data_IF_449401121954
#
_entry.id   IF_449401121954
#
_cell.length_a   1.000
_cell.length_b   1.000
_cell.length_c   1.000
_cell.angle_alpha   90.00
_cell.angle_beta   90.00
_cell.angle_gamma   90.00
#
_symmetry.space_group_name_H-M   'P 1'
#
loop_
_entity.id
_entity.type
_entity.pdbx_description
1 polymer ?
#
# COMPACT_ATOMS: atom_id res chain seq x y z
N UNK A 1 25.53 17.88 -16.14
CA UNK A 1 24.17 18.16 -16.25
C UNK A 1 22.98 17.21 -15.54
N UNK A 2 22.40 17.04 -14.98
CA UNK A 2 21.30 15.99 -13.90
C UNK A 2 20.64 15.73 -14.80
N UNK A 3 20.00 14.45 -14.76
CA UNK A 3 18.75 14.05 -15.64
C UNK A 3 17.28 13.74 -14.31
N UNK A 4 16.56 14.34 -15.18
CA UNK A 4 15.12 14.23 -14.03
C UNK A 4 14.60 12.40 -13.96
N UNK A 5 14.75 12.48 -12.43
CA UNK A 5 14.77 11.31 -12.16
C UNK A 5 13.19 10.53 -12.96
N UNK A 6 12.14 10.97 -13.12
CA UNK A 6 11.11 10.70 -13.67
C UNK A 6 10.92 10.50 -14.78
N UNK A 7 11.68 10.97 -15.91
CA UNK A 7 11.77 10.91 -17.68
C UNK A 7 12.92 11.02 -18.14
N UNK A 8 14.10 10.56 -17.40
CA UNK A 8 15.20 10.90 -17.84
C UNK A 8 16.00 11.81 -18.87
N UNK A 9 14.78 13.02 -18.67
CA UNK A 9 15.27 13.95 -19.79
C UNK A 9 16.47 15.13 -18.78
N UNK A 10 17.59 15.18 -19.52
CA UNK A 10 18.81 15.96 -19.25
C UNK A 10 18.10 17.80 -18.45
N UNK A 11 18.46 17.64 -17.60
CA UNK A 11 18.22 19.46 -17.24
C UNK A 11 19.26 20.27 -17.09
N UNK A 12 19.20 21.33 -17.42
CA UNK A 12 20.40 22.54 -17.42
C UNK A 12 20.53 23.03 -16.14
N UNK A 13 21.16 23.73 -16.10
CA UNK A 13 22.19 24.39 -14.53
C UNK A 13 20.80 25.03 -13.78
N UNK A 14 19.52 25.28 -14.31
CA UNK A 14 18.68 26.00 -13.74
C UNK A 14 17.78 25.05 -13.76
N UNK A 15 17.40 24.29 -14.33
CA UNK A 15 16.02 23.45 -14.78
C UNK A 15 15.35 22.46 -13.97
N UNK A 16 15.86 22.51 -12.60
CA UNK A 16 15.70 20.91 -11.85
C UNK A 16 15.28 21.63 -10.71
N UNK A 17 14.17 20.80 -10.41
CA UNK A 17 13.23 20.90 -9.23
C UNK A 17 13.75 20.01 -8.21
N UNK A 18 13.62 19.78 -6.96
CA UNK A 18 13.91 19.28 -5.95
C UNK A 18 12.42 18.36 -5.86
N UNK A 19 12.47 16.48 -5.82
CA UNK A 19 11.79 15.76 -6.11
C UNK A 19 10.37 15.96 -4.91
N UNK A 20 9.42 16.21 -4.96
CA UNK A 20 8.45 16.06 -3.20
C UNK A 20 8.57 15.17 -2.86
N UNK A 21 8.19 13.51 -3.25
CA UNK A 21 8.08 12.36 -2.51
C UNK A 21 9.86 12.12 -2.31
N UNK A 22 10.41 12.11 -3.17
CA UNK A 22 11.74 11.41 -3.18
C UNK A 22 12.98 12.43 -2.29
N UNK A 23 12.66 13.56 -1.92
CA UNK A 23 13.29 14.34 -1.36
C UNK A 23 14.50 15.03 -2.41
N UNK A 24 15.36 15.70 -1.42
CA UNK A 24 16.30 16.82 -1.73
C UNK A 24 17.32 16.00 -2.69
N UNK A 25 17.28 14.83 -2.65
CA UNK A 25 18.63 14.23 -3.64
C UNK A 25 18.54 13.84 -5.36
N UNK A 26 17.35 13.80 -5.53
CA UNK A 26 16.26 13.84 -6.86
C UNK A 26 16.20 15.08 -7.24
N UNK A 27 16.06 15.37 -8.53
CA UNK A 27 15.88 16.20 -9.40
C UNK A 27 15.00 15.96 -10.60
N UNK A 28 14.18 16.85 -10.74
CA UNK A 28 12.91 16.57 -11.94
C UNK A 28 12.40 17.61 -12.81
N UNK A 29 12.15 17.39 -13.91
CA UNK A 29 12.07 18.77 -14.53
C UNK A 29 10.65 19.40 -13.68
N UNK A 30 9.95 20.58 -14.40
CA UNK A 30 9.17 21.49 -13.70
C UNK A 30 7.92 20.10 -14.12
N UNK A 31 7.58 19.88 -15.53
CA UNK A 31 6.67 19.32 -15.62
C UNK A 31 6.66 17.77 -14.83
N UNK A 32 7.24 17.07 -14.12
CA UNK A 32 7.59 16.44 -13.16
C UNK A 32 7.04 16.45 -12.20
N UNK A 33 7.44 17.40 -11.94
CA UNK A 33 7.40 18.52 -10.54
C UNK A 33 5.92 18.63 -10.14
N UNK A 34 5.18 19.27 -11.12
CA UNK A 34 3.37 19.11 -10.83
C UNK A 34 3.05 17.86 -11.11
N UNK A 35 3.23 17.56 -12.44
CA UNK A 35 2.64 16.00 -12.13
C UNK A 35 2.37 15.32 -10.63
N UNK A 36 3.66 14.68 -10.38
CA UNK A 36 4.08 14.30 -8.73
C UNK A 36 3.32 15.22 -8.01
N UNK A 37 3.17 16.43 -8.04
CA UNK A 37 2.42 17.66 -6.72
C UNK A 37 1.02 17.01 -6.84
N UNK A 38 0.60 16.78 -8.27
CA UNK A 38 -0.81 16.62 -8.59
C UNK A 38 -0.91 14.50 -7.88
N UNK A 39 -0.22 13.95 -7.79
CA UNK A 39 -0.65 12.58 -7.72
C UNK A 39 -0.67 12.61 -6.06
N UNK A 40 0.44 13.47 -5.43
CA UNK A 40 0.32 13.65 -4.12
C UNK A 40 -0.72 14.30 -3.68
N UNK A 41 -0.81 14.97 -4.22
CA UNK A 41 -2.31 15.66 -3.10
C UNK A 41 -3.47 14.71 -3.87
N UNK A 42 -3.96 14.16 -4.66
CA UNK A 42 -5.12 13.12 -5.14
C UNK A 42 -4.49 12.11 -4.16
N UNK A 43 -3.43 11.54 -3.92
CA UNK A 43 -3.72 10.64 -2.95
C UNK A 43 -3.19 11.11 -1.27
N UNK A 44 -3.45 12.48 -0.54
CA UNK A 44 -3.71 12.89 0.14
C UNK A 44 -5.35 12.79 0.37
N UNK A 45 -6.02 13.25 -0.99
CA UNK A 45 -7.50 13.39 -0.65
C UNK A 45 -7.73 11.91 -0.77
N UNK A 46 -7.49 10.68 -1.12
CA UNK A 46 -7.74 9.52 -0.64
C UNK A 46 -7.76 9.22 0.40
N UNK A 47 -6.35 9.25 0.91
CA UNK A 47 -6.20 8.99 2.29
C UNK A 47 -7.07 9.53 3.41
N UNK A 48 -7.52 10.58 3.45
CA UNK A 48 -8.20 11.51 4.22
C UNK A 48 -9.80 11.27 3.89
N UNK A 49 -10.16 10.80 2.53
CA UNK A 49 -11.65 10.28 2.31
C UNK A 49 -11.91 9.27 3.20
N UNK A 50 -10.99 7.96 2.76
CA UNK A 50 -10.59 6.57 3.50
C UNK A 50 -10.67 6.74 5.12
N UNK A 51 -9.91 7.67 5.70
CA UNK A 51 -9.67 7.89 7.05
C UNK A 51 -10.84 8.26 7.92
N UNK A 52 -12.32 8.72 7.26
CA UNK A 52 -13.30 9.07 8.35
C UNK A 52 -14.51 7.86 8.03
N UNK A 53 -14.22 6.96 7.22
CA UNK A 53 -15.23 5.70 7.51
C UNK A 53 -14.73 4.44 8.53
N UNK A 54 -14.30 5.08 9.90
CA UNK A 54 -14.54 3.93 10.70
C UNK A 54 -15.69 3.31 11.10
N UNK A 55 -16.78 4.06 10.32
CA UNK A 55 -18.66 2.81 10.34
C UNK A 55 -18.16 2.04 9.51
N UNK A 56 -17.45 1.79 8.44
CA UNK A 56 -18.07 1.12 7.28
C UNK A 56 -17.17 -0.11 7.89
N UNK A 57 -16.20 -0.04 8.10
CA UNK A 57 -15.59 -1.77 8.68
C UNK A 57 -16.37 -2.56 10.11
N UNK A 58 -17.59 -2.01 10.00
CA UNK A 58 -18.67 -3.06 10.99
C UNK A 58 -18.34 -4.58 9.58
N UNK A 59 -17.58 -5.04 8.87
CA UNK A 59 -17.15 -6.76 8.09
C UNK A 59 -16.76 -7.24 9.54
N UNK A 60 -18.13 -7.89 10.05
CA UNK A 60 -18.18 -9.21 11.12
C UNK A 60 -17.31 -10.27 10.44
N UNK A 61 -15.46 -9.78 10.66
CA UNK A 61 -14.27 -10.53 9.86
C UNK A 61 -14.91 -12.40 10.41
N UNK A 62 -15.80 -12.54 11.43
CA UNK A 62 -16.06 -13.77 11.74
C UNK A 62 -17.39 -14.23 10.93
N UNK A 63 -17.98 -13.24 10.46
CA UNK A 63 -19.61 -13.88 9.85
C UNK A 63 -18.55 -14.05 7.92
N UNK A 64 -18.04 -13.32 7.60
CA UNK A 64 -17.76 -13.30 6.25
C UNK A 64 -16.79 -14.17 5.73
N UNK A 65 -15.65 -14.80 6.83
CA UNK A 65 -15.14 -16.37 7.38
C UNK A 65 -15.65 -16.97 7.39
N UNK A 66 -16.96 -17.07 8.41
CA UNK A 66 -17.83 -18.40 8.02
C UNK A 66 -18.60 -18.90 7.09
N UNK A 67 -19.04 -17.48 6.21
CA UNK A 67 -19.81 -17.67 4.81
C UNK A 67 -18.78 -18.32 3.85
N UNK A 68 -16.82 -17.78 4.10
CA UNK A 68 -16.04 -18.53 2.69
C UNK A 68 -15.71 -19.82 3.50
N UNK A 69 -15.79 -20.30 4.63
CA UNK A 69 -14.79 -21.20 5.06
C UNK A 69 -15.84 -22.56 5.15
N UNK A 70 -17.01 -22.20 5.03
CA UNK A 70 -18.05 -23.37 5.26
C UNK A 70 -18.75 -23.95 3.61
N UNK A 71 -18.25 -23.27 2.65
CA UNK A 71 -18.59 -23.86 0.81
C UNK A 71 -16.69 -24.57 0.62
N UNK A 72 -15.66 -24.74 1.10
CA UNK A 72 -14.53 -25.41 0.76
C UNK A 72 -14.14 -26.75 2.00
N UNK A 73 -14.22 -27.42 1.42
CA UNK A 73 -13.92 -28.86 2.34
C UNK A 73 -12.72 -28.94 2.47
N UNK A 74 -11.57 -28.73 1.79
CA UNK A 74 -10.49 -29.12 1.32
C UNK A 74 -9.89 -27.99 2.07
N UNK A 75 -9.89 -26.56 1.90
CA UNK A 75 -9.65 -25.29 2.85
C UNK A 75 -9.91 -25.75 4.31
N UNK A 76 -10.95 -26.31 4.65
CA UNK A 76 -11.13 -26.50 6.13
C UNK A 76 -10.23 -27.77 6.85
N UNK A 77 -9.82 -28.42 5.88
CA UNK A 77 -9.24 -29.77 6.22
C UNK A 77 -7.79 -29.31 6.49
N UNK A 78 -7.07 -27.97 5.85
CA UNK A 78 -5.66 -27.81 5.68
C UNK A 78 -5.84 -26.53 6.81
N UNK A 79 -6.90 -26.29 7.01
CA UNK A 79 -6.94 -25.55 8.24
C UNK A 79 -7.05 -26.07 9.53
N UNK A 80 -7.61 -27.12 9.67
CA UNK A 80 -7.58 -27.68 11.15
C UNK A 80 -5.89 -28.82 11.38
N UNK A 81 -5.39 -28.95 10.36
CA UNK A 81 -4.33 -29.71 10.31
C UNK A 81 -3.15 -28.27 10.91
N UNK A 82 -3.55 -27.29 9.76
CA UNK A 82 -2.34 -25.64 10.87
C UNK A 82 -2.36 -25.85 12.16
N UNK A 83 -3.74 -26.07 12.58
CA UNK A 83 -3.97 -25.34 14.08
C UNK A 83 -3.51 -26.75 14.72
N UNK A 84 -3.63 -27.75 14.55
CA UNK A 84 -3.15 -28.88 15.07
C UNK A 84 -1.69 -28.48 15.51
N UNK A 85 -0.51 -28.20 13.69
CA UNK A 85 0.66 -27.99 14.35
C UNK A 85 1.03 -27.13 14.94
N UNK A 86 0.20 -26.28 15.18
CA UNK A 86 0.27 -24.64 15.99
C UNK A 86 0.42 -25.33 17.18
N UNK A 87 -1.05 -26.03 17.50
CA UNK A 87 -1.58 -26.02 18.91
C UNK A 87 -0.35 -27.15 19.74
N UNK A 88 -0.18 -28.13 18.80
CA UNK A 88 1.30 -28.90 19.35
C UNK A 88 2.71 -28.21 19.93
N UNK A 89 2.77 -27.34 19.14
CA UNK A 89 4.01 -26.73 19.77
C UNK A 89 3.83 -25.80 20.29
N UNK A 90 2.58 -25.02 21.05
CA UNK A 90 2.47 -24.23 22.60
C UNK A 90 2.65 -25.22 23.58
N UNK A 91 2.41 -26.56 23.45
CA UNK A 91 2.64 -27.70 24.43
C UNK A 91 3.50 -27.96 24.80
N UNK A 92 4.70 -27.88 24.27
CA UNK A 92 5.77 -28.22 24.04
C UNK A 92 7.18 -27.12 24.80
N UNK A 93 6.73 -26.27 25.96
CA UNK A 93 7.13 -25.95 27.36
C UNK A 93 7.38 -26.40 28.40
#
# INVERSE_FOLDING_TARGET
MVDCEECDKKLGILEGYRHPALGTRFLVCGKCFDKVGEDIERWSKFCLSDSFNAESSKIDIQEAWNKNISNDPPLQKWFDNLWIKIGYQACRE
#
